data_IF_462682476042
#
_entry.id   IF_462682476042
#
_cell.length_a   1.000
_cell.length_b   1.000
_cell.length_c   1.000
_cell.angle_alpha   90.00
_cell.angle_beta   90.00
_cell.angle_gamma   90.00
#
_symmetry.space_group_name_H-M   'P 1'
#
loop_
_entity.id
_entity.type
_entity.pdbx_description
1 polymer ?
#
# COMPACT_ATOMS: atom_id res chain seq x y z
N UNK A 1 19.86 34.46 -31.60
CA UNK A 1 20.09 33.25 -31.83
C UNK A 1 20.47 32.87 -30.02
N UNK A 2 22.08 33.65 -29.24
CA UNK A 2 22.14 32.87 -28.45
C UNK A 2 20.80 33.09 -27.50
N UNK A 3 19.84 34.16 -27.50
CA UNK A 3 19.29 34.16 -26.58
C UNK A 3 17.91 33.00 -26.55
N UNK A 4 17.49 32.69 -27.67
CA UNK A 4 16.77 31.24 -28.09
C UNK A 4 17.42 30.23 -27.08
N UNK A 5 18.48 29.70 -27.05
CA UNK A 5 19.17 28.53 -26.93
C UNK A 5 19.28 28.86 -25.45
N UNK A 6 19.43 29.94 -24.29
CA UNK A 6 19.15 29.98 -23.32
C UNK A 6 17.49 30.03 -22.71
N UNK A 7 16.78 30.33 -23.55
CA UNK A 7 15.38 30.02 -23.10
C UNK A 7 14.81 28.25 -23.29
N UNK A 8 15.05 27.42 -24.27
CA UNK A 8 15.03 26.48 -24.39
C UNK A 8 15.93 25.26 -22.66
N UNK A 9 16.94 26.11 -22.44
CA UNK A 9 17.63 25.83 -21.43
C UNK A 9 16.45 25.30 -19.88
N UNK A 10 16.04 26.62 -19.93
CA UNK A 10 15.47 26.97 -19.00
C UNK A 10 13.84 26.01 -19.02
N UNK A 11 13.43 25.81 -19.69
CA UNK A 11 12.36 24.89 -20.16
C UNK A 11 12.68 23.66 -19.89
N UNK A 12 13.88 23.13 -19.88
CA UNK A 12 14.52 21.74 -19.62
C UNK A 12 14.13 21.76 -17.88
N UNK A 13 14.91 22.89 -17.44
CA UNK A 13 14.87 22.31 -15.79
C UNK A 13 13.16 22.49 -14.88
N UNK A 14 12.31 23.28 -15.32
CA UNK A 14 11.04 23.23 -15.39
C UNK A 14 10.57 21.82 -15.22
N UNK A 15 10.95 21.09 -16.19
CA UNK A 15 10.38 19.68 -16.68
C UNK A 15 11.30 19.10 -15.48
N UNK A 16 12.26 18.80 -15.11
CA UNK A 16 12.96 18.41 -14.23
C UNK A 16 12.46 18.15 -12.85
N UNK A 17 12.10 20.02 -12.31
CA UNK A 17 11.28 20.16 -10.97
C UNK A 17 9.43 19.42 -10.77
N UNK A 18 9.11 19.27 -11.65
CA UNK A 18 7.80 18.71 -11.95
C UNK A 18 7.83 17.20 -11.79
N UNK A 19 8.82 16.40 -11.79
CA UNK A 19 8.99 15.60 -11.63
C UNK A 19 9.05 14.54 -9.91
N UNK A 20 9.94 15.57 -9.34
CA UNK A 20 9.97 15.39 -8.12
C UNK A 20 8.72 15.28 -7.41
N UNK A 21 7.64 15.85 -7.80
CA UNK A 21 6.21 16.18 -7.05
C UNK A 21 5.35 15.20 -7.32
N UNK A 22 5.60 14.17 -8.15
CA UNK A 22 4.90 13.34 -8.70
C UNK A 22 4.90 12.29 -7.22
N UNK A 23 5.62 12.20 -6.60
CA UNK A 23 5.80 11.22 -5.39
C UNK A 23 5.82 11.65 -4.14
N UNK A 24 4.34 11.09 -3.88
CA UNK A 24 3.36 11.49 -2.83
C UNK A 24 3.55 10.39 -1.62
N UNK A 25 2.35 10.83 -1.18
CA UNK A 25 1.57 10.07 -0.09
C UNK A 25 1.43 8.64 -0.79
N UNK A 26 0.96 8.05 -1.73
CA UNK A 26 0.87 6.88 -2.43
C UNK A 26 2.36 6.22 -3.42
N UNK A 27 3.22 7.24 -2.97
CA UNK A 27 4.70 6.39 -3.76
C UNK A 27 4.86 6.47 -4.91
N UNK A 28 5.96 5.82 -5.42
CA UNK A 28 6.01 5.64 -6.65
C UNK A 28 5.51 5.42 -7.68
N UNK A 29 4.24 4.40 -7.48
CA UNK A 29 3.49 3.42 -8.00
C UNK A 29 1.79 3.93 -7.71
N UNK A 30 1.87 5.12 -7.58
CA UNK A 30 0.72 5.97 -6.80
C UNK A 30 -0.89 5.10 -7.67
N UNK A 31 -0.81 4.99 -8.43
CA UNK A 31 -1.85 4.46 -9.62
C UNK A 31 -2.24 3.19 -8.79
N UNK A 32 -1.14 2.11 -8.74
CA UNK A 32 -1.67 1.34 -8.75
C UNK A 32 -2.26 0.90 -7.36
N UNK A 33 -1.16 1.56 -6.03
CA UNK A 33 -1.58 1.77 -4.70
C UNK A 33 -2.74 2.65 -4.94
N UNK A 34 -3.26 3.29 -5.56
CA UNK A 34 -4.77 3.76 -5.15
C UNK A 34 -5.82 3.06 -5.56
N UNK A 35 -5.49 2.10 -6.95
CA UNK A 35 -6.72 1.10 -7.60
C UNK A 35 -6.53 0.32 -6.29
N UNK A 36 -5.67 -0.77 -5.95
CA UNK A 36 -5.35 -2.07 -4.85
C UNK A 36 -6.12 -1.52 -3.71
N UNK A 37 -6.25 -0.14 -3.01
CA UNK A 37 -6.38 0.20 -1.81
C UNK A 37 -8.11 0.38 -2.14
N UNK A 38 -8.89 0.90 -3.60
CA UNK A 38 -9.91 0.61 -3.44
C UNK A 38 -10.58 -0.63 -3.41
N UNK A 39 -9.71 -1.66 -4.64
CA UNK A 39 -10.36 -2.68 -4.31
C UNK A 39 -10.76 -3.59 -3.64
N UNK A 40 -9.56 -3.81 -2.51
CA UNK A 40 -9.49 -4.24 -1.14
C UNK A 40 -10.95 -4.14 -0.82
N UNK A 41 -10.90 -2.61 -0.15
CA UNK A 41 -12.12 -1.97 0.72
C UNK A 41 -13.18 -2.30 0.33
N UNK A 42 -13.59 -2.68 -0.90
CA UNK A 42 -14.71 -3.28 -1.71
C UNK A 42 -15.17 -4.38 -0.89
N UNK A 43 -14.46 -5.31 -1.04
CA UNK A 43 -14.82 -6.69 -0.52
C UNK A 43 -14.41 -6.92 1.03
N UNK A 44 -13.83 -5.99 1.77
CA UNK A 44 -13.85 -5.88 3.08
C UNK A 44 -15.07 -5.23 3.88
N UNK A 45 -15.20 -4.15 3.10
CA UNK A 45 -17.09 -3.64 3.80
C UNK A 45 -17.96 -4.97 3.54
N UNK A 46 -17.70 -5.60 2.69
CA UNK A 46 -18.65 -6.58 2.39
C UNK A 46 -18.65 -7.46 3.51
N UNK A 47 -17.44 -8.08 4.15
CA UNK A 47 -16.69 -8.66 5.32
C UNK A 47 -16.58 -10.04 3.92
N UNK A 48 -15.89 -9.94 2.79
CA UNK A 48 -15.66 -10.73 2.01
C UNK A 48 -14.24 -10.56 2.18
N UNK A 49 -13.61 -11.58 3.23
CA UNK A 49 -12.26 -11.34 4.05
C UNK A 49 -11.43 -12.24 2.43
N UNK A 50 -11.62 -13.14 2.00
CA UNK A 50 -11.24 -14.28 1.42
C UNK A 50 -10.65 -13.30 0.28
N UNK A 51 -12.00 -13.06 -0.74
CA UNK A 51 -11.57 -12.34 -1.99
C UNK A 51 -11.07 -11.13 -1.82
N UNK A 52 -10.89 -10.17 -0.64
CA UNK A 52 -10.26 -8.62 -0.58
C UNK A 52 -8.96 -9.50 0.06
N UNK A 53 -8.65 -10.35 -0.05
CA UNK A 53 -6.71 -10.34 0.61
C UNK A 53 -5.99 -10.56 -0.81
N UNK A 54 -6.17 -10.79 -1.94
CA UNK A 54 -5.15 -10.77 -2.67
C UNK A 54 -5.15 -9.48 -3.39
N UNK A 55 -6.03 -8.48 -3.57
CA UNK A 55 -6.12 -7.05 -3.55
C UNK A 55 -5.19 -6.32 -2.57
N UNK A 56 -5.52 -6.73 -0.93
CA UNK A 56 -4.64 -6.31 -0.29
C UNK A 56 -3.99 -6.50 -0.28
N UNK A 57 -3.42 -7.72 -0.35
CA UNK A 57 -1.76 -8.08 -0.45
C UNK A 57 -0.79 -7.08 -1.84
N UNK A 58 -1.40 -6.96 -3.06
CA UNK A 58 -1.12 -5.99 -3.52
C UNK A 58 -0.99 -4.55 -3.57
N UNK A 59 -1.89 -4.28 -2.66
CA UNK A 59 -2.05 -2.84 -1.88
C UNK A 59 -0.77 -3.03 -1.34
N UNK A 60 -0.64 -3.63 0.36
CA UNK A 60 0.27 -3.25 1.04
C UNK A 60 1.78 -3.91 0.14
N UNK A 61 2.53 -4.22 -0.81
CA UNK A 61 3.55 -4.44 -1.83
C UNK A 61 3.70 -3.15 -2.48
N UNK A 62 2.18 -2.80 -2.98
CA UNK A 62 2.79 -1.48 -3.96
C UNK A 62 2.72 0.08 -2.93
N UNK A 63 1.83 0.16 -2.13
CA UNK A 63 1.89 1.38 -1.36
C UNK A 63 3.12 1.48 -0.31
N UNK A 64 3.11 2.90 -0.16
CA UNK A 64 4.51 3.05 1.04
C UNK A 64 3.57 2.62 2.35
N UNK A 65 4.06 2.37 3.05
CA UNK A 65 3.63 1.84 4.41
C UNK A 65 2.93 2.98 5.11
N UNK A 66 2.75 4.41 4.71
CA UNK A 66 2.45 5.58 5.12
C UNK A 66 1.38 5.82 4.34
N UNK A 67 1.02 5.71 3.69
CA UNK A 67 -0.21 5.91 2.18
C UNK A 67 -1.29 5.80 3.09
N UNK A 68 -1.40 4.50 3.88
CA UNK A 68 -2.75 4.37 4.22
C UNK A 68 -3.03 3.65 5.71
N UNK A 69 -3.04 4.01 7.06
CA UNK A 69 -3.00 3.35 8.21
C UNK A 69 -4.17 2.66 8.39
N UNK A 70 -5.33 2.39 7.11
CA UNK A 70 -6.46 1.81 7.33
C UNK A 70 -6.19 0.41 6.98
N UNK A 71 -5.21 0.59 5.42
CA UNK A 71 -4.88 -0.51 4.85
C UNK A 71 -4.15 -1.48 5.75
N UNK A 72 -3.28 -0.91 7.07
CA UNK A 72 -2.37 -1.79 8.03
C UNK A 72 -3.53 -2.29 8.81
N UNK A 73 -4.21 -1.73 9.40
CA UNK A 73 -5.32 -1.61 10.42
C UNK A 73 -6.30 -3.09 9.81
N UNK A 74 -7.12 -2.78 8.41
CA UNK A 74 -7.78 -3.69 7.96
C UNK A 74 -7.40 -5.26 7.54
N UNK A 75 -5.99 -5.32 7.24
CA UNK A 75 -5.27 -6.31 7.10
C UNK A 75 -5.16 -7.35 7.95
N UNK A 76 -4.88 -6.66 9.51
CA UNK A 76 -4.36 -7.13 10.39
C UNK A 76 -5.91 -7.73 10.94
N UNK A 77 -7.26 -6.82 11.27
CA UNK A 77 -8.09 -7.37 11.08
C UNK A 77 -8.65 -8.58 10.02
N UNK A 78 -8.55 -8.89 9.29
CA UNK A 78 -8.99 -9.11 7.92
C UNK A 78 -8.07 -10.72 8.13
N UNK A 79 -6.40 -10.53 8.38
CA UNK A 79 -6.08 -11.94 8.26
C UNK A 79 -6.34 -13.15 9.85
N UNK A 80 -6.68 -11.67 10.70
CA UNK A 80 -6.95 -12.93 12.02
C UNK A 80 -8.24 -13.68 11.85
N UNK A 81 -9.32 -12.81 11.04
CA UNK A 81 -10.53 -13.88 10.73
C UNK A 81 -10.25 -14.90 9.97
N UNK A 82 -9.53 -14.91 8.94
CA UNK A 82 -8.87 -15.89 8.13
C UNK A 82 -8.26 -16.98 8.73
N UNK A 83 -7.12 -16.55 9.88
CA UNK A 83 -6.33 -17.32 10.19
C UNK A 83 -7.65 -18.49 11.05
N UNK A 84 -8.65 -17.80 11.74
CA UNK A 84 -9.36 -18.38 13.24
C UNK A 84 -10.60 -19.58 11.75
N UNK A 85 -11.09 -18.99 10.66
CA UNK A 85 -11.74 -19.40 9.86
C UNK A 85 -11.41 -20.70 9.01
N UNK A 86 -9.54 -20.75 8.87
CA UNK A 86 -9.15 -21.58 8.62
C UNK A 86 -8.17 -22.32 9.37
N UNK A 87 -8.76 -22.81 10.59
CA UNK A 87 -7.50 -23.13 11.43
C UNK A 87 -7.04 -24.36 11.50
N UNK A 88 -7.99 -25.50 10.38
CA UNK A 88 -7.02 -26.95 10.24
C UNK A 88 -6.43 -26.39 9.10
N UNK A 89 -6.02 -25.51 8.60
CA UNK A 89 -5.40 -25.28 7.11
C UNK A 89 -4.34 -24.99 7.68
N UNK A 90 -2.95 -25.78 8.20
CA UNK A 90 -1.95 -25.50 8.63
C UNK A 90 -1.14 -24.91 7.81
N UNK A 91 -1.24 -25.01 6.46
CA UNK A 91 -0.24 -24.71 5.27
C UNK A 91 -0.48 -23.05 5.40
N UNK A 92 -1.92 -22.73 4.95
CA UNK A 92 -2.50 -21.65 5.02
C UNK A 92 -2.60 -20.91 5.99
N UNK A 93 -2.66 -21.65 7.18
CA UNK A 93 -2.76 -20.22 8.32
C UNK A 93 -1.53 -19.80 8.88
N UNK A 94 -0.30 -20.85 8.34
CA UNK A 94 1.25 -20.53 8.55
C UNK A 94 1.39 -19.36 8.13
N UNK A 95 1.12 -19.07 6.38
CA UNK A 95 1.45 -17.96 5.79
C UNK A 95 0.64 -17.14 6.12
N UNK A 96 -0.10 -17.01 6.63
CA UNK A 96 -1.47 -15.65 7.41
C UNK A 96 -0.31 -15.55 8.39
N UNK A 97 -0.19 -16.29 9.60
CA UNK A 97 1.12 -15.83 10.30
C UNK A 97 1.89 -15.20 10.15
N UNK A 98 2.78 -15.66 9.31
CA UNK A 98 3.63 -14.46 8.69
C UNK A 98 3.80 -13.67 8.30
N UNK A 99 2.24 -13.20 7.42
CA UNK A 99 1.99 -11.97 7.12
C UNK A 99 1.79 -11.39 8.59
N UNK A 100 0.77 -11.26 9.15
CA UNK A 100 0.53 -10.70 10.29
C UNK A 100 1.81 -10.40 10.84
N UNK A 101 2.51 -11.40 11.10
CA UNK A 101 3.40 -10.89 12.00
C UNK A 101 4.58 -9.58 11.55
N UNK A 102 4.75 -9.53 9.93
CA UNK A 102 5.15 -8.87 9.30
C UNK A 102 4.61 -7.41 9.61
N UNK A 103 3.23 -7.66 9.33
CA UNK A 103 2.27 -6.40 9.15
C UNK A 103 2.17 -5.41 10.75
N UNK A 104 2.55 -6.86 11.60
CA UNK A 104 2.76 -5.85 13.23
C UNK A 104 4.38 -4.90 13.55
N UNK A 105 4.95 -5.91 12.96
CA UNK A 105 6.37 -5.06 12.32
C UNK A 105 6.14 -3.19 12.10
N UNK A 106 5.35 -3.62 11.00
CA UNK A 106 5.34 -2.59 10.10
C UNK A 106 4.46 -1.08 10.47
N UNK A 107 3.75 -2.01 11.36
CA UNK A 107 2.68 -0.98 11.87
C UNK A 107 3.83 -0.10 13.52
N UNK A 108 4.46 -1.22 13.70
CA UNK A 108 5.27 -0.74 14.88
C UNK A 108 6.27 0.14 14.77
N UNK A 109 6.77 0.42 13.34
CA UNK A 109 7.87 1.32 12.78
C UNK A 109 7.05 2.42 12.13
N UNK A 110 6.20 2.80 11.84
CA UNK A 110 5.55 3.26 11.36
C UNK A 110 4.24 4.14 11.90
N UNK A 111 3.76 3.23 12.86
CA UNK A 111 2.62 3.97 13.74
C UNK A 111 2.53 3.29 15.22
N UNK A 112 3.90 3.71 15.94
CA UNK A 112 4.15 3.31 17.16
C UNK A 112 3.01 3.59 18.45
N UNK A 113 2.01 4.40 17.96
CA UNK A 113 0.86 4.70 19.02
C UNK A 113 -0.16 4.14 18.85
N UNK A 114 0.03 2.74 17.59
CA UNK A 114 -1.33 2.13 17.57
C UNK A 114 -0.87 0.66 18.13
N UNK A 115 -0.27 0.37 18.45
CA UNK A 115 0.33 -1.21 19.15
C UNK A 115 0.36 -0.69 20.97
#
# INVERSE_FOLDING_TARGET
MKKIVVALFITGLMLSCTSVFAQGKYGADSANCIKYLSYYKEYYKQQNYKESLPSWRKAYKTCPPTASQNMLLDGSSMIRNLIENNAKNETYRKALLDTLMTLHNVRMQNYPRLV
#
